data_IF_435345367682
#
_entry.id   IF_435345367682
#
_cell.length_a   1.000
_cell.length_b   1.000
_cell.length_c   1.000
_cell.angle_alpha   90.00
_cell.angle_beta   90.00
_cell.angle_gamma   90.00
#
_symmetry.space_group_name_H-M   'P 1'
#
loop_
_entity.id
_entity.type
_entity.pdbx_description
1 polymer ?
#
# COMPACT_ATOMS: atom_id res chain seq x y z
N UNK A 1 13.29 12.86 -13.70
CA UNK A 1 14.39 11.93 -12.36
C UNK A 1 13.48 11.83 -11.28
N UNK A 2 13.03 12.82 -10.66
CA UNK A 2 12.88 12.57 -9.47
C UNK A 2 11.38 12.59 -9.06
N UNK A 3 10.34 13.04 -10.15
CA UNK A 3 9.00 12.59 -10.63
C UNK A 3 8.86 10.50 -10.36
N UNK A 4 9.44 9.83 -11.39
CA UNK A 4 9.58 8.56 -11.68
C UNK A 4 9.93 7.61 -10.24
N UNK A 5 10.96 8.59 -9.57
CA UNK A 5 11.35 7.44 -8.49
C UNK A 5 10.62 8.08 -7.18
N UNK A 6 10.09 9.01 -6.74
CA UNK A 6 8.96 9.78 -5.66
C UNK A 6 8.13 9.28 -5.76
N UNK A 7 6.93 9.14 -6.80
CA UNK A 7 6.00 9.21 -7.35
C UNK A 7 5.26 8.09 -7.80
N UNK A 8 6.14 7.31 -8.61
CA UNK A 8 5.73 5.69 -9.02
C UNK A 8 6.34 4.71 -8.44
N UNK A 9 7.73 4.89 -8.08
CA UNK A 9 8.31 3.56 -7.25
C UNK A 9 6.87 3.10 -6.11
N UNK A 10 7.03 4.26 -5.31
CA UNK A 10 5.86 3.91 -3.57
C UNK A 10 5.10 2.81 -4.41
N UNK A 11 3.95 3.88 -5.20
CA UNK A 11 3.06 2.97 -5.80
C UNK A 11 3.07 1.86 -6.71
N UNK A 12 4.23 1.15 -6.98
CA UNK A 12 4.03 0.19 -7.77
C UNK A 12 4.33 -0.46 -7.14
N UNK A 13 5.43 -0.27 -5.49
CA UNK A 13 5.56 -1.77 -4.66
C UNK A 13 4.48 -1.44 -3.43
N UNK A 14 3.71 -0.66 -3.43
CA UNK A 14 1.97 -1.03 -2.76
C UNK A 14 1.15 -1.77 -3.78
N UNK A 15 1.27 -2.08 -4.95
CA UNK A 15 0.14 -2.56 -5.60
C UNK A 15 0.94 -4.11 -5.94
N UNK A 16 2.15 -4.41 -5.54
CA UNK A 16 2.96 -5.72 -5.36
C UNK A 16 2.70 -6.23 -4.41
N UNK A 17 2.50 -5.26 -2.91
CA UNK A 17 2.41 -6.02 -1.81
C UNK A 17 0.97 -6.67 -1.80
N UNK A 18 -0.15 -5.59 -2.09
CA UNK A 18 -1.47 -5.68 -2.17
C UNK A 18 -1.83 -6.79 -2.77
N UNK A 19 -1.30 -7.07 -4.33
CA UNK A 19 -1.55 -8.35 -5.01
C UNK A 19 -1.05 -9.58 -4.53
N UNK A 20 -0.10 -9.69 -3.76
CA UNK A 20 0.85 -10.95 -2.98
C UNK A 20 -0.38 -10.98 -1.70
N UNK A 21 -0.79 -10.11 -1.48
CA UNK A 21 -1.80 -10.57 0.09
C UNK A 21 -3.04 -11.14 -0.32
N UNK A 22 -3.88 -10.21 -1.83
CA UNK A 22 -5.22 -11.13 -2.66
C UNK A 22 -4.44 -12.43 -3.03
N UNK A 23 -3.32 -12.78 -3.84
CA UNK A 23 -3.57 -13.96 -3.80
C UNK A 23 -3.44 -15.05 -3.11
N UNK A 24 -2.71 -14.98 -1.99
CA UNK A 24 -2.63 -15.46 -0.61
C UNK A 24 -3.56 -15.93 -0.03
N UNK A 25 -4.98 -15.21 -0.17
CA UNK A 25 -6.29 -15.31 0.19
C UNK A 25 -7.15 -16.08 -0.90
N UNK A 26 -7.03 -16.00 -2.01
CA UNK A 26 -7.96 -16.59 -3.34
C UNK A 26 -7.54 -17.98 -3.12
N UNK A 27 -8.66 -18.51 -2.91
CA UNK A 27 -9.21 -19.96 -2.00
C UNK A 27 -9.71 -20.53 -1.03
N UNK A 28 -10.66 -19.80 -0.12
CA UNK A 28 -10.94 -20.16 1.21
C UNK A 28 -12.22 -19.60 1.09
N UNK A 29 -12.42 -18.96 0.29
CA UNK A 29 -13.92 -17.84 0.46
C UNK A 29 -13.34 -16.60 1.36
N UNK A 30 -12.45 -16.34 1.48
CA UNK A 30 -11.40 -15.66 2.42
C UNK A 30 -12.11 -13.98 1.96
N UNK A 31 -12.88 -13.38 2.89
CA UNK A 31 -13.18 -12.40 3.68
C UNK A 31 -12.16 -10.60 3.60
N UNK A 32 -11.40 -11.85 3.71
CA UNK A 32 -9.53 -10.80 3.94
C UNK A 32 -9.67 -9.89 2.67
N UNK A 33 -9.18 -11.53 1.35
CA UNK A 33 -8.97 -10.80 -0.32
C UNK A 33 -9.95 -10.27 -0.81
N UNK A 34 -11.10 -10.49 -0.80
CA UNK A 34 -12.00 -9.36 -0.55
C UNK A 34 -12.14 -8.00 -0.27
N UNK A 35 -11.74 -7.98 1.34
CA UNK A 35 -11.81 -6.80 1.64
C UNK A 35 -10.45 -5.82 1.13
N UNK A 36 -9.05 -6.70 1.36
CA UNK A 36 -7.73 -6.09 0.79
C UNK A 36 -8.33 -5.58 -0.46
N UNK A 37 -8.65 -6.14 -1.77
CA UNK A 37 -9.10 -5.61 -3.11
C UNK A 37 -10.37 -4.40 -2.78
N UNK A 38 -10.85 -4.12 -2.34
CA UNK A 38 -11.93 -3.07 -2.40
C UNK A 38 -11.40 -2.15 -1.54
N UNK A 39 -10.85 -2.22 -1.28
CA UNK A 39 -9.96 -0.83 0.22
C UNK A 39 -8.66 -0.72 -0.97
N UNK A 40 -8.58 -1.44 -1.92
CA UNK A 40 -7.09 -0.89 -2.60
C UNK A 40 -7.54 -0.23 -4.19
N UNK A 41 -8.84 -0.38 -4.43
CA UNK A 41 -8.89 -0.06 -5.49
C UNK A 41 -9.01 1.95 -5.49
N UNK A 42 -9.43 2.73 -4.26
CA UNK A 42 -9.68 3.58 -3.97
C UNK A 42 -8.13 4.27 -3.36
N UNK A 43 -7.75 3.20 -2.41
CA UNK A 43 -6.44 3.86 -1.85
C UNK A 43 -4.82 3.99 -2.88
N UNK A 44 -4.98 2.81 -4.12
CA UNK A 44 -3.86 3.06 -4.94
C UNK A 44 -3.90 4.46 -5.44
N UNK A 45 -4.93 4.74 -6.23
CA UNK A 45 -5.27 6.46 -7.05
C UNK A 45 -4.77 7.12 -5.92
N UNK A 46 -4.93 7.25 -5.18
CA UNK A 46 -4.83 8.17 -3.44
C UNK A 46 -3.63 8.42 -3.29
N UNK A 47 -2.79 7.17 -3.04
CA UNK A 47 -2.02 6.93 -2.90
C UNK A 47 -0.97 7.98 -3.95
N UNK A 48 -0.99 7.66 -4.80
CA UNK A 48 -0.04 8.21 -6.15
C UNK A 48 -0.58 9.41 -6.73
N UNK A 49 -1.67 9.84 -6.59
CA UNK A 49 -2.44 11.71 -6.92
C UNK A 49 -1.39 12.19 -5.49
N UNK A 50 -1.00 11.75 -4.23
CA UNK A 50 -0.65 11.88 -3.46
C UNK A 50 0.38 12.18 -3.17
N UNK A 51 1.26 11.44 -3.92
CA UNK A 51 2.75 11.18 -3.82
C UNK A 51 3.70 12.36 -4.83
N UNK A 52 2.72 11.89 -6.23
CA UNK A 52 2.67 13.20 -7.57
C UNK A 52 2.48 14.88 -6.67
N UNK A 53 1.83 14.85 -6.06
CA UNK A 53 1.53 16.34 -5.63
C UNK A 53 2.52 16.79 -4.69
N UNK A 54 2.81 16.07 -3.68
CA UNK A 54 3.66 16.24 -2.80
C UNK A 54 4.92 16.72 -3.51
N UNK A 55 5.24 15.53 -4.00
CA UNK A 55 6.96 15.89 -5.17
C UNK A 55 7.02 16.74 -5.82
N UNK A 56 6.09 17.16 -6.43
CA UNK A 56 5.87 18.81 -7.06
C UNK A 56 5.95 19.82 -6.11
N UNK A 57 5.41 19.77 -4.54
CA UNK A 57 5.46 21.13 -3.36
C UNK A 57 6.83 21.02 -2.75
N UNK A 58 7.40 19.64 -2.74
CA UNK A 58 8.76 20.01 -1.76
C UNK A 58 9.91 20.31 -2.60
N UNK A 59 10.06 20.61 -3.52
CA UNK A 59 11.03 21.32 -4.60
C UNK A 59 12.68 20.80 -3.55
N UNK A 60 12.68 21.48 -2.03
CA UNK A 60 13.89 21.94 -1.58
C UNK A 60 14.19 20.57 -0.72
N UNK A 61 13.18 19.40 -0.67
CA UNK A 61 13.53 18.37 0.07
C UNK A 61 14.58 17.43 -0.50
N UNK A 62 15.27 16.87 -0.18
CA UNK A 62 16.24 15.63 -0.51
C UNK A 62 15.62 14.46 -1.15
N UNK A 63 15.82 14.12 -2.28
CA UNK A 63 15.02 12.90 -2.79
C UNK A 63 14.80 12.00 -2.12
N UNK A 64 16.28 11.24 -1.40
CA UNK A 64 15.78 10.03 -0.65
C UNK A 64 14.71 10.40 0.46
N UNK A 65 15.32 11.78 0.93
CA UNK A 65 14.26 11.81 2.40
C UNK A 65 12.30 11.84 1.97
N UNK A 66 12.33 12.54 0.74
CA UNK A 66 11.50 12.73 -0.08
C UNK A 66 10.32 11.34 -0.63
N UNK A 67 11.48 10.63 -1.04
CA UNK A 67 11.21 9.01 -1.53
C UNK A 67 11.04 7.66 -0.17
N UNK A 68 11.74 8.27 0.59
CA UNK A 68 10.91 7.62 1.94
C UNK A 68 9.88 8.18 2.54
N UNK A 69 9.36 9.23 2.81
CA UNK A 69 8.83 9.40 2.99
C UNK A 69 7.56 9.11 2.24
N UNK A 70 7.37 9.19 0.75
CA UNK A 70 6.56 8.81 0.24
C UNK A 70 6.25 7.66 0.21
N UNK A 71 7.44 6.43 0.39
CA UNK A 71 7.02 5.31 0.58
C UNK A 71 6.51 4.49 1.80
N UNK A 72 6.54 5.19 2.93
CA UNK A 72 6.11 4.95 4.15
C UNK A 72 4.81 5.73 3.99
N UNK A 73 4.38 6.46 3.20
CA UNK A 73 2.60 6.61 3.13
C UNK A 73 2.32 5.78 1.93
N UNK A 74 2.81 4.85 1.82
CA UNK A 74 2.71 4.23 0.19
C UNK A 74 2.11 2.81 1.10
N UNK A 75 3.09 2.31 2.47
CA UNK A 75 3.22 1.22 2.76
C UNK A 75 1.94 1.15 4.04
N UNK A 76 1.55 2.53 5.08
CA UNK A 76 0.10 2.50 5.58
C UNK A 76 -0.77 1.49 5.60
N UNK A 77 -1.26 1.59 4.76
CA UNK A 77 -2.54 0.50 3.97
C UNK A 77 -2.58 -0.56 3.51
N UNK A 78 -1.28 -1.22 3.34
CA UNK A 78 -1.00 -2.83 3.23
C UNK A 78 -0.44 -2.86 4.61
N UNK A 79 0.35 -2.19 5.63
CA UNK A 79 0.78 -2.65 7.21
C UNK A 79 -0.61 -2.43 7.75
N UNK A 80 -1.35 -1.48 7.87
CA UNK A 80 -2.80 -2.27 8.09
C UNK A 80 -3.37 -3.27 8.04
N UNK A 81 -3.66 -3.59 6.55
CA UNK A 81 -4.04 -4.90 5.86
C UNK A 81 -3.71 -5.85 6.44
N UNK A 82 -2.14 -6.22 6.71
CA UNK A 82 -1.42 -7.02 7.52
C UNK A 82 -1.63 -7.14 8.65
N UNK A 83 -2.10 -6.10 9.30
CA UNK A 83 -2.81 -6.02 10.57
C UNK A 83 -3.91 -6.80 11.02
N UNK A 84 -4.69 -6.28 10.10
CA UNK A 84 -6.14 -7.22 10.08
C UNK A 84 -6.20 -9.07 10.02
N UNK A 85 -5.46 -8.82 9.20
CA UNK A 85 -4.91 -10.69 8.33
C UNK A 85 -4.23 -11.57 9.62
N UNK A 86 -3.41 -10.72 9.59
CA UNK A 86 -3.12 -11.22 11.20
C UNK A 86 -3.97 -11.83 12.54
N UNK A 87 -4.69 -10.86 12.72
CA UNK A 87 -5.72 -10.80 13.77
C UNK A 87 -6.99 -11.85 13.41
N UNK A 88 -7.31 -11.87 12.24
CA UNK A 88 -8.36 -12.57 11.73
C UNK A 88 -8.04 -14.08 11.60
N UNK A 89 -6.77 -13.85 11.45
CA UNK A 89 -5.94 -15.58 11.26
C UNK A 89 -5.66 -16.17 12.67
N UNK A 90 -5.04 -15.40 13.42
CA UNK A 90 -5.21 -15.49 15.21
C UNK A 90 -6.86 -15.97 15.89
N UNK A 91 -7.78 -15.10 15.16
CA UNK A 91 -8.86 -15.76 15.57
C UNK A 91 -9.89 -16.79 15.35
N UNK A 92 -9.62 -17.36 13.66
CA UNK A 92 -9.74 -18.23 13.35
C UNK A 92 -9.54 -19.48 13.47
N UNK A 93 -7.82 -19.46 14.40
CA UNK A 93 -7.16 -20.66 15.32
C UNK A 93 -7.72 -20.94 16.36
N UNK A 94 -8.47 -19.83 17.28
CA UNK A 94 -8.89 -19.96 18.83
C UNK A 94 -10.61 -20.57 18.75
N UNK A 95 -11.14 -21.00 17.17
CA UNK A 95 -12.50 -21.36 16.89
C UNK A 95 -12.38 -23.54 16.54
#
# INVERSE_FOLDING_TARGET
MRYLYCAVIPPLLQILTVTIIIKMNTGNGSWVGLGVFIFSIPILPATTVYNAIRTKTKVETKTLVLFGQNLLIAYIAPVILVAIFILFTIADSLV
#
